data_IF_102235912701
#
_entry.id   IF_102235912701
#
_cell.length_a   1.000
_cell.length_b   1.000
_cell.length_c   1.000
_cell.angle_alpha   90.00
_cell.angle_beta   90.00
_cell.angle_gamma   90.00
#
_symmetry.space_group_name_H-M   'P 1'
#
loop_
_entity.id
_entity.type
_entity.pdbx_description
1 polymer ?
#
# COMPACT_ATOMS: atom_id res chain seq x y z
N UNK A 1 5.96 -17.41 -28.33
CA UNK A 1 4.40 -17.24 -28.91
C UNK A 1 3.68 -16.96 -28.28
N UNK A 2 2.29 -16.18 -28.43
CA UNK A 2 1.34 -15.83 -27.34
C UNK A 2 0.73 -17.01 -27.65
N UNK A 3 0.39 -17.69 -26.35
CA UNK A 3 -0.60 -18.43 -25.91
C UNK A 3 -2.15 -18.44 -24.80
N UNK A 4 -2.60 -19.19 -25.09
CA UNK A 4 -4.43 -18.97 -23.79
C UNK A 4 -4.09 -20.24 -23.21
N UNK A 5 -4.26 -20.40 -22.07
CA UNK A 5 -4.00 -21.49 -20.74
C UNK A 5 -5.15 -21.14 -20.46
N UNK A 6 -6.03 -21.89 -20.29
CA UNK A 6 -7.12 -22.13 -19.25
C UNK A 6 -6.64 -22.67 -18.13
N UNK A 7 -5.94 -23.70 -17.61
CA UNK A 7 -5.16 -23.78 -17.06
C UNK A 7 -4.08 -24.54 -16.88
N UNK A 8 -2.93 -23.76 -16.18
CA UNK A 8 -1.29 -24.15 -16.29
C UNK A 8 -1.17 -24.26 -14.75
N UNK A 9 0.04 -25.59 -14.11
CA UNK A 9 0.32 -25.54 -12.89
C UNK A 9 2.14 -25.98 -13.22
N UNK A 10 2.51 -24.89 -12.76
CA UNK A 10 4.28 -25.00 -12.56
C UNK A 10 4.48 -25.01 -11.09
N UNK A 11 3.78 -25.80 -10.02
CA UNK A 11 4.35 -25.60 -8.45
C UNK A 11 5.27 -26.52 -8.63
N UNK A 12 6.09 -26.03 -7.48
CA UNK A 12 7.46 -26.95 -7.64
C UNK A 12 8.72 -26.94 -8.65
N UNK A 13 8.39 -26.14 -9.70
CA UNK A 13 9.59 -26.48 -10.67
C UNK A 13 10.35 -25.62 -10.41
N UNK A 14 11.73 -26.05 -11.68
CA UNK A 14 12.94 -25.45 -10.72
C UNK A 14 13.29 -25.41 -12.67
N UNK A 15 13.14 -23.76 -12.82
CA UNK A 15 13.58 -23.35 -14.45
C UNK A 15 14.58 -22.79 -14.07
N UNK A 16 15.76 -23.73 -15.18
CA UNK A 16 17.31 -23.62 -14.94
C UNK A 16 18.02 -22.84 -15.93
N UNK A 17 16.89 -22.50 -17.03
CA UNK A 17 17.45 -21.74 -18.42
C UNK A 17 16.32 -20.38 -18.11
N UNK A 18 16.26 -19.48 -18.57
CA UNK A 18 15.68 -18.47 -19.07
C UNK A 18 14.21 -19.12 -19.84
N UNK A 19 13.37 -18.37 -19.29
CA UNK A 19 11.62 -18.76 -19.37
C UNK A 19 11.16 -17.20 -19.72
N UNK A 20 9.77 -17.33 -20.97
CA UNK A 20 9.46 -16.38 -21.64
C UNK A 20 8.03 -16.91 -21.55
N UNK A 21 7.42 -15.99 -20.91
CA UNK A 21 6.18 -15.73 -20.70
C UNK A 21 4.81 -15.05 -20.88
N UNK A 22 5.77 -14.28 -21.84
CA UNK A 22 5.22 -12.86 -22.56
C UNK A 22 4.44 -13.11 -23.95
N UNK A 23 3.11 -11.97 -23.39
CA UNK A 23 1.95 -11.90 -24.33
C UNK A 23 0.77 -13.20 -24.30
N UNK A 24 0.87 -13.69 -23.05
CA UNK A 24 0.09 -15.29 -23.03
C UNK A 24 -0.94 -14.60 -21.88
N UNK A 25 -2.09 -15.09 -21.95
CA UNK A 25 -3.68 -15.22 -21.20
C UNK A 25 -3.28 -16.00 -20.50
N UNK A 26 -3.59 -16.14 -19.36
CA UNK A 26 -3.84 -17.14 -17.95
C UNK A 26 -4.94 -17.17 -17.41
N UNK A 27 -6.10 -18.19 -18.01
CA UNK A 27 -7.49 -17.96 -17.18
C UNK A 27 -6.88 -18.10 -15.83
N UNK A 28 -6.58 -19.33 -15.43
CA UNK A 28 -6.01 -19.75 -13.83
C UNK A 28 -4.20 -20.25 -14.16
N UNK A 29 -3.11 -19.62 -13.18
CA UNK A 29 -1.64 -20.32 -13.00
C UNK A 29 -0.92 -20.17 -11.59
N UNK A 30 -0.43 -21.16 -11.51
CA UNK A 30 0.19 -21.47 -10.09
C UNK A 30 1.65 -21.73 -10.44
N UNK A 31 2.41 -21.14 -9.70
CA UNK A 31 4.16 -20.97 -9.92
C UNK A 31 4.32 -21.47 -8.95
N UNK A 32 3.18 -21.51 -7.57
CA UNK A 32 4.12 -21.91 -5.70
C UNK A 32 5.33 -22.55 -5.55
N UNK A 33 6.26 -22.32 -4.90
CA UNK A 33 6.93 -22.94 -4.33
C UNK A 33 7.82 -23.31 -5.44
N UNK A 34 8.43 -22.29 -6.64
CA UNK A 34 9.03 -22.45 -7.73
C UNK A 34 10.33 -21.47 -7.86
N UNK A 35 11.36 -22.06 -8.63
CA UNK A 35 12.54 -21.04 -8.80
C UNK A 35 13.23 -21.43 -10.14
N UNK A 36 13.20 -19.51 -10.23
CA UNK A 36 13.17 -19.34 -11.29
C UNK A 36 15.09 -18.60 -11.36
N UNK A 37 16.18 -19.82 -11.83
CA UNK A 37 17.41 -19.36 -11.46
C UNK A 37 17.94 -18.49 -12.62
N UNK A 38 17.09 -18.38 -13.86
CA UNK A 38 17.59 -17.16 -14.84
C UNK A 38 16.23 -16.38 -14.99
N UNK A 39 16.35 -15.62 -16.26
CA UNK A 39 15.93 -14.08 -15.93
C UNK A 39 14.25 -14.95 -16.38
N UNK A 40 12.75 -14.36 -15.99
CA UNK A 40 11.99 -14.63 -16.74
C UNK A 40 11.05 -13.36 -16.61
N UNK A 41 10.05 -13.90 -18.17
CA UNK A 41 9.51 -12.73 -18.96
C UNK A 41 7.98 -12.99 -18.20
N UNK A 42 7.41 -12.36 -18.31
CA UNK A 42 5.42 -12.33 -17.94
C UNK A 42 5.23 -11.22 -18.78
N UNK A 43 6.06 -10.59 -19.22
CA UNK A 43 5.51 -9.63 -20.14
C UNK A 43 4.71 -8.89 -20.94
N UNK A 44 3.22 -8.17 -20.85
CA UNK A 44 1.97 -7.86 -21.06
C UNK A 44 1.58 -9.27 -21.06
N UNK A 45 1.31 -9.92 -19.92
CA UNK A 45 0.99 -11.15 -19.91
C UNK A 45 -0.75 -10.90 -19.33
N UNK A 46 -1.55 -11.50 -19.31
CA UNK A 46 -2.93 -11.02 -18.47
C UNK A 46 -3.19 -12.20 -17.93
N UNK A 47 -3.08 -12.10 -16.47
CA UNK A 47 -3.50 -12.86 -15.25
C UNK A 47 -5.62 -12.69 -15.07
N UNK A 48 -6.30 -13.94 -15.92
CA UNK A 48 -7.80 -13.17 -15.51
C UNK A 48 -8.46 -13.93 -14.48
N UNK A 49 -7.23 -14.77 -13.82
CA UNK A 49 -7.99 -15.23 -12.07
C UNK A 49 -6.83 -15.06 -11.21
N UNK A 50 -6.88 -15.52 -9.88
CA UNK A 50 -5.90 -15.35 -8.87
C UNK A 50 -4.87 -16.35 -9.34
N UNK A 51 -3.63 -15.37 -9.81
CA UNK A 51 -2.00 -16.00 -9.61
C UNK A 51 -1.38 -16.44 -8.88
N UNK A 52 -0.59 -17.36 -8.61
CA UNK A 52 -0.08 -17.70 -7.32
C UNK A 52 1.78 -18.23 -7.43
N UNK A 53 2.40 -16.82 -7.08
CA UNK A 53 3.61 -16.72 -6.63
C UNK A 53 4.51 -17.04 -5.58
N UNK A 54 3.56 -17.71 -4.35
CA UNK A 54 3.86 -18.03 -2.96
C UNK A 54 4.91 -18.64 -3.06
N UNK A 55 6.05 -18.88 -2.48
CA UNK A 55 7.27 -18.77 -1.72
C UNK A 55 8.05 -19.09 -3.36
N UNK A 56 7.87 -18.44 -4.55
CA UNK A 56 8.47 -18.19 -5.69
C UNK A 56 10.19 -17.96 -4.96
N UNK A 57 11.15 -17.95 -5.57
CA UNK A 57 12.42 -17.55 -5.68
C UNK A 57 13.06 -17.11 -6.94
N UNK A 58 13.42 -15.52 -7.24
CA UNK A 58 13.53 -15.15 -8.21
C UNK A 58 15.33 -14.86 -8.20
N UNK A 59 16.04 -15.55 -8.93
CA UNK A 59 17.68 -15.35 -8.71
C UNK A 59 18.36 -14.44 -9.51
N UNK A 60 17.20 -13.82 -11.35
CA UNK A 60 17.64 -13.04 -11.82
C UNK A 60 16.54 -11.96 -12.42
N UNK A 61 16.30 -11.33 -13.06
CA UNK A 61 15.40 -10.15 -14.09
C UNK A 61 14.08 -11.18 -13.57
N UNK A 62 13.37 -10.48 -13.09
CA UNK A 62 11.74 -11.00 -13.31
C UNK A 62 11.23 -9.82 -13.47
N UNK A 63 10.77 -10.33 -15.15
CA UNK A 63 9.85 -8.69 -15.82
C UNK A 63 8.49 -9.47 -15.50
N UNK A 64 7.67 -7.92 -14.96
CA UNK A 64 6.16 -8.10 -15.25
C UNK A 64 6.10 -6.93 -16.01
N UNK A 65 6.66 -6.24 -16.96
CA UNK A 65 5.98 -5.60 -17.65
C UNK A 65 4.84 -5.58 -18.31
N UNK A 66 4.01 -4.32 -18.19
CA UNK A 66 2.88 -4.31 -18.81
C UNK A 66 1.97 -5.21 -18.43
N UNK A 67 2.26 -6.08 -17.03
CA UNK A 67 1.15 -6.80 -17.47
C UNK A 67 -0.34 -6.33 -16.58
N UNK A 68 -1.31 -7.35 -16.48
CA UNK A 68 -2.64 -7.26 -16.21
C UNK A 68 -2.77 -7.93 -15.08
N UNK A 69 -3.37 -7.98 -13.64
CA UNK A 69 -3.96 -8.13 -12.99
C UNK A 69 -5.51 -8.31 -12.96
N UNK A 70 -6.61 -8.60 -13.08
CA UNK A 70 -8.14 -9.05 -12.71
C UNK A 70 -8.28 -8.88 -11.70
N UNK A 71 -7.39 -10.21 -10.54
CA UNK A 71 -7.98 -10.19 -9.21
C UNK A 71 -6.26 -10.41 -8.96
N UNK A 72 -6.04 -9.76 -7.16
CA UNK A 72 -5.49 -9.68 -6.62
C UNK A 72 -4.06 -10.64 -6.77
N UNK A 73 -3.02 -10.55 -6.89
CA UNK A 73 -2.00 -11.68 -7.12
C UNK A 73 -1.16 -12.35 -5.85
N UNK A 74 -1.15 -13.06 -5.68
CA UNK A 74 -0.34 -13.77 -4.50
C UNK A 74 1.04 -14.04 -4.66
N UNK A 75 2.25 -13.10 -4.02
CA UNK A 75 3.22 -12.91 -3.58
C UNK A 75 3.91 -13.22 -2.73
N UNK A 76 2.55 -13.68 -1.88
CA UNK A 76 3.79 -13.95 -0.10
C UNK A 76 4.64 -15.10 -0.17
N UNK A 77 5.60 -14.36 0.62
CA UNK A 77 6.87 -15.03 1.20
C UNK A 77 7.54 -15.20 -0.36
N UNK A 78 7.27 -14.68 -1.38
CA UNK A 78 8.37 -14.54 -2.56
C UNK A 78 9.58 -13.81 -2.34
N UNK A 79 10.68 -14.48 -2.76
CA UNK A 79 12.13 -13.76 -2.98
C UNK A 79 12.62 -13.39 -3.90
N UNK A 80 13.32 -12.29 -3.55
CA UNK A 80 13.66 -11.01 -5.36
C UNK A 80 15.51 -11.34 -4.66
N UNK A 81 16.13 -11.78 -5.62
CA UNK A 81 17.64 -11.82 -5.20
C UNK A 81 18.34 -10.76 -5.50
N UNK A 82 17.56 -9.69 -6.32
CA UNK A 82 17.71 -8.43 -6.59
C UNK A 82 16.89 -7.45 -6.98
N UNK A 83 15.81 -6.93 -5.78
CA UNK A 83 14.68 -5.79 -5.97
C UNK A 83 15.01 -4.84 -6.91
N UNK A 84 16.15 -4.57 -7.73
CA UNK A 84 16.15 -3.29 -8.64
C UNK A 84 15.84 -4.21 -10.10
N UNK A 85 16.02 -5.35 -10.01
CA UNK A 85 16.17 -6.28 -11.76
C UNK A 85 14.60 -6.59 -11.68
N UNK A 86 13.54 -6.35 -10.82
CA UNK A 86 12.35 -6.64 -11.56
C UNK A 86 11.87 -5.78 -11.62
N UNK A 87 10.90 -5.76 -12.99
CA UNK A 87 10.15 -5.17 -13.67
C UNK A 87 8.41 -5.08 -13.43
N UNK A 88 8.19 -3.67 -12.91
CA UNK A 88 6.86 -3.83 -12.83
C UNK A 88 6.63 -2.26 -12.98
N UNK A 89 6.98 -1.83 -14.35
CA UNK A 89 6.50 -0.81 -15.46
C UNK A 89 5.13 -1.05 -15.91
N UNK A 90 4.38 -0.09 -15.68
CA UNK A 90 3.30 -0.68 -16.35
C UNK A 90 2.21 -1.46 -16.07
N UNK A 91 2.59 -1.70 -15.25
CA UNK A 91 1.46 -3.36 -14.57
C UNK A 91 0.04 -2.27 -14.12
N UNK A 92 -1.13 -3.40 -14.70
CA UNK A 92 -1.98 -2.72 -14.78
C UNK A 92 -2.85 -3.01 -13.30
N UNK A 93 -3.28 -2.67 -12.59
CA UNK A 93 -4.10 -2.95 -11.08
C UNK A 93 -5.74 -1.94 -10.93
N UNK A 94 -5.80 -1.82 -12.15
CA UNK A 94 -6.94 -0.83 -12.13
C UNK A 94 -8.30 -1.52 -11.41
N UNK A 95 -8.40 -2.88 -11.23
CA UNK A 95 -9.09 -4.12 -10.73
C UNK A 95 -9.58 -4.19 -9.64
N UNK A 96 -8.04 -3.48 -8.67
CA UNK A 96 -7.53 -4.36 -7.45
C UNK A 96 -8.18 -2.98 -6.40
N UNK A 97 -8.97 -3.26 -6.29
CA UNK A 97 -9.34 -1.90 -4.67
C UNK A 97 -9.55 -2.89 -3.47
N UNK A 98 -10.13 -2.14 -2.45
CA UNK A 98 -10.25 -2.36 -1.39
C UNK A 98 -11.49 -3.99 -1.47
N UNK A 99 -12.45 -3.78 -2.18
CA UNK A 99 -13.75 -5.09 -2.68
C UNK A 99 -12.33 -6.30 -3.25
N UNK A 100 -11.49 -6.25 -3.52
CA UNK A 100 -10.87 -7.15 -4.30
C UNK A 100 -10.08 -8.04 -3.72
N UNK A 101 -9.69 -7.44 -2.24
CA UNK A 101 -8.92 -7.58 -1.44
C UNK A 101 -9.77 -8.92 -0.23
N UNK A 102 -10.73 -7.96 0.01
CA UNK A 102 -12.02 -9.04 0.52
C UNK A 102 -12.37 -10.21 -0.02
N UNK A 103 -12.59 -9.95 -1.37
CA UNK A 103 -12.68 -11.34 -2.14
C UNK A 103 -11.22 -12.48 -2.10
N UNK A 104 -10.13 -12.05 -2.75
CA UNK A 104 -9.47 -12.68 -2.41
C UNK A 104 -9.20 -13.48 -1.28
N UNK A 105 -9.88 -12.64 0.09
CA UNK A 105 -9.91 -13.78 0.94
C UNK A 105 -11.02 -14.49 1.30
N UNK A 106 -12.20 -14.08 0.79
CA UNK A 106 -13.60 -15.04 0.67
C UNK A 106 -13.19 -16.21 0.16
N UNK A 107 -12.77 -15.90 -1.24
CA UNK A 107 -12.39 -16.83 -2.82
C UNK A 107 -11.40 -18.00 -2.49
N UNK A 108 -10.47 -17.64 -1.69
CA UNK A 108 -9.25 -18.48 -1.34
C UNK A 108 -9.53 -19.13 0.17
N UNK A 109 -10.15 -19.02 1.36
CA UNK A 109 -9.58 -19.80 2.21
C UNK A 109 -10.54 -20.89 2.63
N UNK A 110 -11.33 -21.31 1.66
CA UNK A 110 -11.39 -22.92 1.35
C UNK A 110 -10.62 -23.95 0.88
N UNK A 111 -9.13 -23.81 1.11
CA UNK A 111 -8.36 -24.69 0.66
C UNK A 111 -8.31 -26.03 0.88
N UNK A 112 -6.93 -26.55 0.40
CA UNK A 112 -6.97 -28.00 0.93
C UNK A 112 -6.64 -28.17 2.02
N UNK A 113 -6.41 -27.36 2.83
CA UNK A 113 -5.99 -27.59 4.06
C UNK A 113 -7.48 -27.25 5.21
N UNK A 114 -8.45 -26.39 4.51
CA UNK A 114 -9.33 -26.06 5.26
C UNK A 114 -10.22 -27.83 4.99
N UNK A 115 -10.43 -27.69 3.82
CA UNK A 115 -11.06 -28.99 3.41
C UNK A 115 -10.58 -30.32 4.14
N UNK A 116 -9.83 -30.42 4.70
CA UNK A 116 -8.67 -31.48 5.22
C UNK A 116 -9.21 -31.22 7.05
N UNK A 117 -9.10 -30.19 7.37
CA UNK A 117 -9.45 -29.72 8.64
C UNK A 117 -11.08 -29.99 8.69
N UNK A 118 -11.95 -30.06 8.00
CA UNK A 118 -13.29 -30.15 8.28
C UNK A 118 -13.90 -31.75 7.90
N UNK A 119 -12.91 -32.30 7.23
CA UNK A 119 -12.95 -33.71 6.77
C UNK A 119 -12.44 -34.54 7.87
N UNK A 120 -11.85 -34.56 8.26
CA UNK A 120 -10.58 -35.11 9.40
C UNK A 120 -11.53 -35.09 10.77
N UNK A 121 -12.31 -34.06 10.87
CA UNK A 121 -13.39 -34.18 12.20
C UNK A 121 -14.77 -34.18 12.17
N UNK A 122 -15.54 -35.20 11.86
CA UNK A 122 -17.03 -35.54 11.89
C UNK A 122 -17.44 -34.86 12.71
N UNK A 123 -17.52 -34.47 14.09
CA UNK A 123 -17.71 -33.96 15.17
C UNK A 123 -18.12 -32.20 14.53
N UNK A 124 -17.12 -31.85 13.79
CA UNK A 124 -17.31 -30.10 13.77
C UNK A 124 -18.46 -29.77 12.22
N UNK A 125 -18.85 -30.50 12.02
CA UNK A 125 -20.26 -30.83 11.05
C UNK A 125 -21.42 -30.12 11.98
N UNK A 126 -21.29 -30.31 13.36
CA UNK A 126 -22.49 -30.07 14.19
C UNK A 126 -22.13 -28.81 15.45
N UNK A 127 -21.07 -28.48 15.67
CA UNK A 127 -20.32 -27.36 16.02
C UNK A 127 -20.23 -26.19 15.62
N UNK A 128 -21.00 -25.47 15.40
CA UNK A 128 -21.01 -24.08 14.64
C UNK A 128 -20.03 -22.95 15.11
N UNK A 129 -19.01 -23.26 16.82
CA UNK A 129 -18.53 -22.11 17.43
C UNK A 129 -16.79 -23.14 16.84
N UNK A 130 -16.90 -24.36 16.60
CA UNK A 130 -15.49 -25.21 16.11
C UNK A 130 -15.39 -24.85 14.64
N UNK A 131 -16.30 -24.44 13.59
CA UNK A 131 -16.29 -24.06 12.26
C UNK A 131 -15.85 -22.63 12.19
N UNK A 132 -16.23 -22.18 13.13
CA UNK A 132 -16.10 -20.52 12.83
C UNK A 132 -14.85 -20.42 13.44
N UNK A 133 -14.70 -21.22 14.12
CA UNK A 133 -12.81 -20.73 14.70
C UNK A 133 -12.24 -21.45 13.23
N UNK A 134 -12.18 -22.14 12.97
CA UNK A 134 -11.31 -23.09 11.43
C UNK A 134 -11.21 -21.87 10.68
N UNK A 135 -12.62 -21.47 9.83
CA UNK A 135 -12.93 -20.64 9.14
C UNK A 135 -12.14 -19.29 9.39
N UNK A 136 -12.30 -18.75 10.59
CA UNK A 136 -11.37 -17.50 10.72
C UNK A 136 -9.91 -18.04 10.72
N UNK A 137 -9.63 -18.85 10.91
CA UNK A 137 -7.88 -19.63 10.99
C UNK A 137 -7.59 -19.15 9.86
N UNK A 138 -8.20 -19.88 8.87
CA UNK A 138 -7.98 -19.83 7.01
C UNK A 138 -8.01 -18.55 6.89
N UNK A 139 -9.13 -17.82 7.04
CA UNK A 139 -9.03 -16.28 6.54
C UNK A 139 -8.23 -15.57 7.07
N UNK A 140 -7.60 -15.80 8.20
CA UNK A 140 -6.73 -15.01 8.50
C UNK A 140 -5.08 -15.25 8.09
N UNK A 141 -5.07 -16.60 7.47
CA UNK A 141 -3.92 -16.96 6.64
C UNK A 141 -3.89 -16.50 5.29
N UNK A 142 -5.04 -16.13 4.62
CA UNK A 142 -5.34 -15.80 3.39
C UNK A 142 -4.99 -13.87 3.79
N UNK A 143 -5.59 -13.18 4.38
CA UNK A 143 -5.37 -12.16 4.95
C UNK A 143 -3.68 -11.85 5.13
N UNK A 144 -3.19 -12.63 5.64
CA UNK A 144 -1.60 -12.57 5.97
C UNK A 144 -0.71 -12.53 5.08
N UNK A 145 -1.24 -13.62 4.02
CA UNK A 145 -0.84 -13.95 2.77
C UNK A 145 -0.55 -12.71 1.91
N UNK A 146 -2.55 -11.79 1.86
CA UNK A 146 -2.26 -10.86 0.82
C UNK A 146 -1.21 -9.57 1.44
N UNK A 147 -1.50 -9.14 2.63
CA UNK A 147 -0.89 -8.07 3.17
C UNK A 147 0.65 -8.52 2.76
N UNK A 148 1.22 -9.66 2.94
CA UNK A 148 2.39 -10.11 2.66
C UNK A 148 3.04 -9.57 1.00
N UNK A 149 1.87 -10.08 0.14
CA UNK A 149 1.94 -9.69 -1.29
C UNK A 149 2.57 -8.34 -1.26
N UNK A 150 1.13 -7.62 -0.62
CA UNK A 150 1.26 -6.20 -1.21
C UNK A 150 2.40 -5.60 -0.48
N UNK A 151 3.31 -6.09 0.74
CA UNK A 151 4.48 -5.34 1.11
C UNK A 151 5.55 -5.67 0.13
N UNK A 152 5.66 -7.13 -0.40
CA UNK A 152 6.86 -7.41 -0.95
C UNK A 152 7.04 -6.80 -2.55
N UNK A 153 5.56 -6.03 -3.04
CA UNK A 153 5.45 -5.52 -4.16
C UNK A 153 6.05 -3.93 -4.13
N UNK A 154 5.05 -3.52 -3.28
CA UNK A 154 5.78 -2.18 -2.34
C UNK A 154 7.24 -1.94 -2.37
N UNK A 155 8.27 -3.20 -1.27
CA UNK A 155 9.45 -3.19 -1.09
C UNK A 155 10.24 -3.07 -2.31
N UNK A 156 9.63 -4.25 -3.67
CA UNK A 156 10.35 -3.53 -5.12
C UNK A 156 10.47 -2.60 -5.13
N UNK A 157 9.17 -2.15 -5.55
CA UNK A 157 9.19 -0.55 -6.30
C UNK A 157 10.22 0.69 -5.16
N UNK A 158 9.71 0.31 -3.41
CA UNK A 158 11.06 1.40 -2.75
C UNK A 158 12.13 1.48 -3.35
N UNK A 159 12.52 0.45 -3.27
CA UNK A 159 13.84 -0.30 -3.88
C UNK A 159 14.08 0.61 -5.31
N UNK A 160 13.37 0.39 -6.19
CA UNK A 160 13.99 1.16 -7.67
C UNK A 160 13.47 2.86 -7.52
N UNK A 161 13.18 3.16 -6.39
CA UNK A 161 12.58 4.80 -6.14
C UNK A 161 11.96 5.15 -6.75
N UNK A 162 10.75 4.10 -7.12
CA UNK A 162 9.45 4.54 -7.66
C UNK A 162 8.68 4.56 -6.53
N UNK A 163 8.36 5.60 -5.93
CA UNK A 163 7.92 5.81 -4.91
C UNK A 163 6.34 6.33 -4.66
N UNK A 164 5.99 6.84 -6.24
CA UNK A 164 4.83 6.93 -6.08
C UNK A 164 3.45 5.87 -6.49
N UNK A 165 4.12 4.36 -7.47
CA UNK A 165 3.14 3.53 -7.72
C UNK A 165 3.22 2.38 -5.73
N UNK A 166 4.74 2.85 -5.12
CA UNK A 166 4.90 2.36 -4.41
C UNK A 166 3.39 2.54 -3.11
N UNK A 167 3.12 3.49 -3.33
CA UNK A 167 1.73 4.30 -2.46
C UNK A 167 0.71 3.52 -2.76
N UNK A 168 0.14 3.28 -4.27
CA UNK A 168 -1.08 2.51 -4.21
C UNK A 168 -0.59 1.06 -3.85
N UNK A 169 0.14 0.68 -3.93
CA UNK A 169 0.84 -1.05 -2.85
C UNK A 169 0.42 -0.84 -1.52
N UNK A 170 1.10 0.40 -0.74
CA UNK A 170 0.73 0.47 0.47
C UNK A 170 -0.51 1.11 1.07
N UNK A 171 -1.37 1.58 0.26
CA UNK A 171 -2.62 1.56 0.34
C UNK A 171 -3.28 0.13 0.33
N UNK A 172 -3.07 -0.71 -0.33
CA UNK A 172 -3.69 -1.99 -0.04
C UNK A 172 -3.08 -2.53 0.76
N UNK A 173 -1.50 -3.03 0.84
CA UNK A 173 -1.10 -3.28 2.18
C UNK A 173 -1.77 -3.03 3.74
N UNK A 174 -2.11 -1.45 3.95
CA UNK A 174 -2.48 -1.09 5.12
C UNK A 174 -3.96 -2.10 5.55
N UNK A 175 -4.48 -1.59 4.36
CA UNK A 175 -6.11 -2.33 4.19
C UNK A 175 -6.02 -3.86 4.70
N UNK A 176 -5.50 -4.53 3.94
CA UNK A 176 -5.30 -5.84 4.09
C UNK A 176 -4.99 -6.19 5.55
N UNK A 177 -3.80 -4.73 6.21
CA UNK A 177 -3.70 -5.46 7.63
C UNK A 177 -4.79 -5.06 8.48
N UNK A 178 -5.66 -3.83 8.30
CA UNK A 178 -6.78 -3.81 8.62
C UNK A 178 -7.79 -5.30 8.87
N UNK A 179 -8.05 -5.68 7.70
CA UNK A 179 -8.54 -7.01 7.48
C UNK A 179 -8.07 -8.52 8.53
N UNK A 180 -6.74 -8.51 8.26
CA UNK A 180 -6.06 -9.52 9.52
C UNK A 180 -6.07 -8.74 10.80
N UNK A 181 -6.69 -7.99 11.80
CA UNK A 181 -6.97 -7.37 12.70
C UNK A 181 -8.34 -7.65 12.94
N UNK A 182 -8.90 -7.52 12.35
CA UNK A 182 -11.26 -7.93 12.00
C UNK A 182 -10.85 -8.87 12.37
N UNK A 183 -10.34 -10.03 11.55
CA UNK A 183 -10.12 -11.48 11.60
C UNK A 183 -9.84 -11.78 13.19
N UNK A 184 -8.70 -11.41 13.47
CA UNK A 184 -8.28 -11.74 15.20
C UNK A 184 -8.81 -10.94 16.43
N UNK A 185 -9.43 -10.01 15.88
CA UNK A 185 -10.25 -9.62 17.24
C UNK A 185 -11.78 -10.38 16.92
N UNK A 186 -12.03 -10.74 16.23
CA UNK A 186 -13.16 -11.73 16.03
C UNK A 186 -13.05 -13.40 16.56
N UNK A 187 -12.24 -13.77 16.79
CA UNK A 187 -11.62 -14.83 17.53
C UNK A 187 -11.55 -14.71 18.91
N UNK A 188 -11.24 -13.86 19.30
CA UNK A 188 -10.99 -13.32 21.02
C UNK A 188 -12.09 -12.78 22.24
N UNK A 189 -13.61 -12.52 21.29
CA UNK A 189 -14.21 -12.29 22.31
C UNK A 189 -15.96 -12.68 22.26
N UNK A 190 -16.44 -13.02 23.15
CA UNK A 190 -17.94 -12.94 23.29
C UNK A 190 -18.69 -11.65 22.40
N UNK A 191 -19.93 -11.86 22.44
CA UNK A 191 -20.82 -11.35 21.57
C UNK A 191 -21.14 -9.72 21.90
N UNK A 192 -20.83 -8.86 22.74
CA UNK A 192 -20.73 -7.85 22.54
C UNK A 192 -19.68 -6.91 22.27
N UNK A 193 -18.45 -7.45 21.60
CA UNK A 193 -18.53 -6.47 20.72
C UNK A 193 -18.51 -6.18 19.09
N UNK A 194 -19.52 -7.26 18.73
CA UNK A 194 -20.57 -7.18 17.75
C UNK A 194 -21.20 -6.09 17.14
N UNK A 195 -22.08 -5.32 18.73
CA UNK A 195 -22.27 -3.93 18.43
C UNK A 195 -21.10 -2.85 18.16
N UNK A 196 -20.35 -2.76 18.65
CA UNK A 196 -19.49 -1.51 18.14
C UNK A 196 -18.32 -1.95 16.99
N UNK A 197 -18.00 -2.89 16.71
CA UNK A 197 -18.19 -2.98 15.31
C UNK A 197 -18.80 -3.40 13.75
N UNK A 198 -19.99 -3.28 13.79
CA UNK A 198 -21.25 -3.23 13.10
C UNK A 198 -21.42 -1.93 12.90
N UNK A 199 -21.62 -0.95 14.36
CA UNK A 199 -21.92 0.41 14.26
C UNK A 199 -20.37 0.95 13.23
N UNK A 200 -19.22 0.60 12.94
CA UNK A 200 -18.71 1.01 11.80
C UNK A 200 -18.90 0.28 10.76
N UNK A 201 -19.87 0.16 10.10
CA UNK A 201 -19.56 0.48 8.62
C UNK A 201 -18.62 0.83 8.00
N UNK A 202 -17.81 0.54 7.54
CA UNK A 202 -16.88 1.47 7.10
C UNK A 202 -17.07 1.07 5.50
N UNK A 203 -17.59 2.29 5.09
CA UNK A 203 -17.59 2.55 3.58
C UNK A 203 -16.11 3.05 2.63
N UNK A 204 -16.10 2.19 1.89
CA UNK A 204 -14.77 2.01 0.89
C UNK A 204 -14.62 3.65 0.30
N UNK A 205 -15.90 4.11 0.14
CA UNK A 205 -16.10 5.69 -0.60
C UNK A 205 -15.46 6.65 0.46
N UNK A 206 -15.49 6.60 2.23
CA UNK A 206 -15.28 7.65 2.87
C UNK A 206 -13.51 7.69 2.66
N UNK A 207 -12.75 7.13 1.94
CA UNK A 207 -11.69 7.50 1.56
C UNK A 207 -11.62 7.91 -0.04
N UNK A 208 -12.45 7.68 -1.08
CA UNK A 208 -12.60 8.38 -2.14
C UNK A 208 -12.68 10.05 -1.63
N UNK A 209 -13.95 10.25 -0.72
CA UNK A 209 -14.49 11.68 -0.21
C UNK A 209 -12.88 12.22 0.69
N UNK A 210 -12.18 12.79 0.31
CA UNK A 210 -11.52 13.79 0.97
C UNK A 210 -12.37 14.35 2.21
N UNK A 211 -12.23 14.22 3.80
CA UNK A 211 -13.24 14.59 4.37
C UNK A 211 -12.38 16.45 4.94
N UNK A 212 -12.81 17.55 4.07
CA UNK A 212 -12.61 18.52 4.35
C UNK A 212 -12.64 19.12 5.87
N UNK A 213 -13.54 18.50 6.34
CA UNK A 213 -14.10 19.25 7.68
C UNK A 213 -12.89 18.32 8.44
N UNK A 214 -12.09 17.73 8.93
CA UNK A 214 -11.22 17.36 10.19
C UNK A 214 -9.92 18.28 9.00
N UNK A 215 -10.17 18.41 8.21
CA UNK A 215 -8.64 19.11 7.63
C UNK A 215 -8.96 20.94 7.64
N UNK A 216 -10.00 21.34 7.61
CA UNK A 216 -10.55 22.95 7.86
C UNK A 216 -9.46 23.01 9.36
N UNK A 217 -9.61 22.80 10.14
CA UNK A 217 -8.92 23.14 11.24
C UNK A 217 -7.41 23.29 11.35
N UNK A 218 -7.00 22.45 11.07
CA UNK A 218 -5.45 22.22 10.36
C UNK A 218 -5.07 23.25 9.58
N UNK A 219 -5.72 23.88 8.34
CA UNK A 219 -5.70 24.68 7.58
C UNK A 219 -5.73 26.36 8.34
N UNK A 220 -6.48 26.38 9.11
CA UNK A 220 -7.09 27.68 9.77
C UNK A 220 -5.74 27.71 10.83
N UNK A 221 -5.42 27.01 11.78
CA UNK A 221 -4.36 26.85 12.32
C UNK A 221 -2.94 27.38 11.57
N UNK A 222 -2.82 26.51 11.01
CA UNK A 222 -1.78 26.71 9.93
C UNK A 222 -1.67 28.65 9.15
N UNK A 223 -2.69 28.79 8.61
CA UNK A 223 -2.93 30.32 8.55
C UNK A 223 -2.56 31.31 9.90
N UNK A 224 -3.46 30.62 10.93
CA UNK A 224 -3.19 31.59 11.68
C UNK A 224 -1.48 31.78 12.25
N UNK A 225 -0.81 30.68 12.39
CA UNK A 225 0.56 30.49 12.28
C UNK A 225 1.26 31.60 11.02
N UNK A 226 1.16 31.49 10.21
CA UNK A 226 1.77 32.42 8.83
C UNK A 226 1.07 33.61 8.84
N UNK A 227 -0.12 33.98 9.62
CA UNK A 227 -0.16 35.51 10.11
C UNK A 227 0.39 36.02 11.56
N UNK A 228 0.77 35.08 12.20
CA UNK A 228 1.35 35.26 13.01
C UNK A 228 3.14 36.14 12.66
N UNK A 229 3.49 35.02 12.07
CA UNK A 229 5.18 35.10 11.37
C UNK A 229 4.83 36.28 10.29
N UNK A 230 4.04 36.54 9.76
CA UNK A 230 4.17 37.67 8.94
C UNK A 230 3.91 39.19 9.67
N UNK A 231 3.24 38.79 10.92
CA UNK A 231 3.19 40.40 11.84
C UNK A 231 4.70 40.45 12.20
N UNK A 232 4.74 39.45 13.11
CA UNK A 232 6.75 39.40 13.46
C UNK A 232 7.55 39.89 12.50
N UNK A 233 7.68 40.12 11.09
CA UNK A 233 8.50 39.80 9.91
C UNK A 233 8.45 41.58 10.15
N UNK A 234 6.85 42.58 10.22
CA UNK A 234 6.90 43.62 9.42
C UNK A 234 7.20 44.41 10.88
N UNK A 235 7.23 44.31 12.35
CA UNK A 235 7.42 44.55 13.33
C UNK A 235 8.66 45.03 13.28
N UNK A 236 10.05 43.55 12.79
CA UNK A 236 10.78 43.65 12.58
C UNK A 236 11.46 44.47 11.78
N UNK A 237 10.87 44.47 10.64
CA UNK A 237 11.17 45.44 9.49
C UNK A 237 11.69 47.29 10.08
N UNK A 238 10.03 46.96 10.78
CA UNK A 238 10.00 48.54 11.12
C UNK A 238 10.77 49.15 12.45
N UNK A 239 11.02 48.00 13.41
CA UNK A 239 12.19 48.30 14.61
C UNK A 239 13.47 48.37 13.96
N UNK A 240 14.02 47.67 12.87
CA UNK A 240 15.47 47.48 12.42
C UNK A 240 15.78 48.63 11.62
N UNK A 241 14.43 48.79 10.12
CA UNK A 241 15.07 49.41 9.25
C UNK A 241 14.37 50.76 9.38
N UNK A 242 13.46 50.66 9.97
CA UNK A 242 12.54 52.16 9.85
C UNK A 242 13.12 53.30 11.15
N UNK A 243 12.85 52.59 12.09
CA UNK A 243 13.44 53.73 13.15
C UNK A 243 14.30 53.76 13.69
N UNK A 244 15.70 53.19 13.00
CA UNK A 244 17.08 53.74 12.79
C UNK A 244 17.11 55.08 11.52
N UNK A 245 16.29 54.68 10.64
CA UNK A 245 16.52 55.61 9.18
C UNK A 245 15.83 57.14 10.13
N UNK A 246 15.05 56.77 10.91
CA UNK A 246 14.48 58.23 11.20
C UNK A 246 15.68 59.10 12.48
N UNK A 247 16.21 57.94 13.51
CA UNK A 247 16.84 58.52 13.94
C UNK A 247 18.23 59.24 13.74
N UNK A 248 18.44 58.52 12.60
CA UNK A 248 20.01 59.13 11.96
C UNK A 248 19.41 60.46 11.25
N UNK A 249 18.34 60.40 10.68
CA UNK A 249 17.87 61.49 9.97
C UNK A 249 17.54 63.08 10.45
N UNK A 250 16.77 62.60 12.17
CA UNK A 250 16.88 63.66 13.29
C UNK A 250 18.51 64.12 13.53
N UNK A 251 19.26 63.07 14.04
CA UNK A 251 20.54 63.38 14.22
C UNK A 251 21.08 64.46 13.07
N UNK A 252 21.04 64.15 11.98
CA UNK A 252 21.56 65.00 10.65
C UNK A 252 20.59 66.27 10.27
N UNK A 253 19.71 66.80 10.80
CA UNK A 253 19.16 67.60 10.74
C UNK A 253 19.77 68.40 12.19
N UNK A 254 19.75 67.98 13.17
CA UNK A 254 20.30 68.63 13.88
C UNK A 254 21.80 69.34 14.06
N UNK A 255 22.27 68.35 13.80
CA UNK A 255 23.92 68.80 13.38
C UNK A 255 23.82 70.14 12.65
N UNK A 256 22.96 69.81 11.56
CA UNK A 256 22.89 71.16 10.40
C UNK A 256 22.34 72.57 11.15
N UNK A 257 21.48 72.66 11.83
CA UNK A 257 20.80 73.65 12.70
C UNK A 257 21.99 74.09 13.89
N UNK A 258 22.82 72.98 14.43
CA UNK A 258 23.97 73.42 15.47
C UNK A 258 24.84 74.14 14.42
N UNK A 259 25.80 73.86 13.79
CA UNK A 259 26.45 74.20 12.65
C UNK A 259 25.75 75.36 12.53
N UNK A 260 24.55 75.53 11.72
CA UNK A 260 24.06 77.09 11.75
C UNK A 260 23.99 78.10 12.29
N UNK A 261 23.64 77.80 13.90
CA UNK A 261 23.76 78.54 14.86
C UNK A 261 25.18 78.62 15.76
N UNK A 262 26.42 78.24 15.24
CA UNK A 262 27.80 78.25 15.34
C UNK A 262 28.43 79.82 14.41
N UNK A 263 27.71 79.73 13.13
CA UNK A 263 27.89 80.48 11.99
C UNK A 263 27.46 81.56 11.80
N UNK A 264 25.85 81.72 12.22
CA UNK A 264 25.27 83.28 12.51
C UNK A 264 25.30 83.92 13.79
#
# INVERSE_FOLDING_TARGET
>A
GSCSFEYANFSNCYFKNEVYFKNNDFKQVIFRNSKFNDNVYFNNAHFKDYVDFHECEFEKTASFYGVRFEKAPNFSACYFKEPKAVNLINVDIDKLDFRSAEDYIQDNYQDGNYKNAIKNNEKIQKDEKELYRIENEHKLRYAKNLKDSFRVIKDVLINQNNTLEAQEWHKLELYAKEKELEIQLSKNKNDNLKKESKNQVYNPKDYEKFNYSKIIPLIIFLLKIIGHLSVNILIFVELVLVAPFFTIMFYCVYVVFFIYKILT
#
